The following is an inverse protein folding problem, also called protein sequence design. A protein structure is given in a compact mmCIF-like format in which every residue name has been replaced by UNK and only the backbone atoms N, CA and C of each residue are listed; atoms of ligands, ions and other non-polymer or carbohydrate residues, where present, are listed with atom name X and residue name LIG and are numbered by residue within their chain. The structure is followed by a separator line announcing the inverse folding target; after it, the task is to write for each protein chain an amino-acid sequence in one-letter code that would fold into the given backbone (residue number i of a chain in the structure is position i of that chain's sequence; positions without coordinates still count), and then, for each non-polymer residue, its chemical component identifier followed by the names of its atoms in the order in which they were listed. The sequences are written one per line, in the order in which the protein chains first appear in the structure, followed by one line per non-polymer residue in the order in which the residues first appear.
data_IF_483319389576
#
_entry.id   IF_483319389576
#
_cell.length_a   1.000
_cell.length_b   1.000
_cell.length_c   1.000
_cell.angle_alpha   90.00
_cell.angle_beta   90.00
_cell.angle_gamma   90.00
#
_symmetry.space_group_name_H-M   'P 1'
#
loop_
_entity.id
_entity.type
_entity.pdbx_description
1 polymer ?
#
# COMPACT_ATOMS: atom_id res chain seq x y z
N UNK A 1 9.77 21.60 -32.87
CA UNK A 1 8.52 20.62 -33.23
C UNK A 1 8.40 19.36 -31.99
N UNK A 2 9.43 19.45 -31.71
CA UNK A 2 9.34 18.12 -30.50
C UNK A 2 9.11 18.89 -29.13
N UNK A 3 9.43 19.92 -28.68
CA UNK A 3 8.78 20.47 -27.16
C UNK A 3 7.82 20.55 -27.67
N UNK A 4 7.27 21.59 -28.33
CA UNK A 4 6.37 21.87 -28.71
C UNK A 4 4.91 20.76 -28.84
N UNK A 5 5.08 19.66 -29.28
CA UNK A 5 4.46 18.27 -28.70
C UNK A 5 4.41 17.78 -27.71
N UNK A 6 5.57 17.85 -26.97
CA UNK A 6 5.21 17.69 -25.37
C UNK A 6 4.53 18.36 -24.51
N UNK A 7 5.07 19.84 -24.45
CA UNK A 7 4.14 20.91 -23.86
C UNK A 7 2.76 20.59 -24.63
N UNK A 8 2.45 20.91 -25.16
CA UNK A 8 0.78 20.56 -25.77
C UNK A 8 0.04 18.99 -25.18
N UNK A 9 0.83 18.15 -24.96
CA UNK A 9 0.27 16.86 -24.03
C UNK A 9 0.48 16.92 -23.00
N UNK A 10 1.46 17.23 -21.97
CA UNK A 10 1.42 17.93 -20.56
C UNK A 10 0.38 18.88 -20.18
N UNK A 11 0.06 19.94 -21.20
CA UNK A 11 -1.19 20.60 -21.31
C UNK A 11 -2.75 19.83 -21.49
N UNK A 12 -2.53 19.09 -22.65
CA UNK A 12 -3.73 18.49 -22.26
C UNK A 12 -4.01 17.27 -21.19
N UNK A 13 -3.10 16.54 -20.92
CA UNK A 13 -2.98 16.12 -19.18
C UNK A 13 -3.84 16.88 -18.04
N UNK A 14 -3.09 17.94 -17.69
CA UNK A 14 -3.66 19.10 -16.57
C UNK A 14 -4.93 19.48 -17.27
N UNK A 15 -5.61 19.52 -18.37
CA UNK A 15 -6.74 20.03 -18.56
C UNK A 15 -7.73 18.82 -18.23
N UNK A 16 -7.06 16.98 -18.58
CA UNK A 16 -8.39 16.05 -18.17
C UNK A 16 -8.87 16.08 -16.77
N UNK A 17 -7.25 16.54 -16.03
CA UNK A 17 -7.50 16.09 -14.23
C UNK A 17 -8.27 17.35 -13.66
N UNK A 18 -8.45 18.75 -14.15
CA UNK A 18 -9.56 19.33 -13.52
C UNK A 18 -11.11 18.91 -13.95
N UNK A 19 -11.29 18.37 -14.83
CA UNK A 19 -12.83 17.83 -15.13
C UNK A 19 -13.35 16.53 -13.77
N UNK A 20 -12.61 16.19 -13.63
CA UNK A 20 -12.97 14.76 -12.82
C UNK A 20 -12.73 15.17 -11.07
N UNK A 21 -12.86 16.39 -10.60
CA UNK A 21 -13.12 16.89 -9.41
C UNK A 21 -13.98 17.25 -8.78
N UNK A 22 -14.65 16.70 -7.69
CA UNK A 22 -16.19 16.98 -7.40
C UNK A 22 -17.04 16.67 -7.87
N UNK A 23 -17.87 15.52 -6.98
CA UNK A 23 -19.30 15.27 -7.08
C UNK A 23 -19.71 14.80 -5.54
N UNK A 24 -19.51 16.09 -4.95
CA UNK A 24 -20.38 15.50 -3.75
C UNK A 24 -21.66 14.80 -3.60
N UNK A 25 -21.99 13.57 -3.43
CA UNK A 25 -23.21 13.21 -3.47
C UNK A 25 -23.71 13.59 -2.11
N UNK A 26 -25.15 14.25 -2.55
CA UNK A 26 -26.36 15.21 -1.50
C UNK A 26 -27.04 14.04 -1.94
N UNK A 27 -28.01 12.96 -1.12
CA UNK A 27 -29.23 11.95 -1.40
C UNK A 27 -30.22 12.89 -0.85
N UNK A 28 -30.97 14.11 -1.88
CA UNK A 28 -32.18 14.49 -1.45
C UNK A 28 -33.13 13.71 -2.43
N UNK A 29 -34.35 12.34 -1.99
CA UNK A 29 -35.43 11.87 -2.14
C UNK A 29 -36.72 12.66 -1.80
N UNK A 30 -37.06 13.56 -2.31
CA UNK A 30 -38.26 13.87 -2.19
C UNK A 30 -38.97 13.30 -3.43
N UNK A 31 -40.08 12.10 -2.71
CA UNK A 31 -40.77 11.94 -3.89
C UNK A 31 -42.41 11.89 -2.98
N UNK A 32 -43.27 12.62 -3.15
CA UNK A 32 -44.70 13.10 -3.20
C UNK A 32 -45.47 12.48 -2.66
N UNK A 33 -46.00 13.59 -1.87
CA UNK A 33 -47.89 13.56 -1.50
C UNK A 33 -48.47 12.12 -0.71
N UNK A 34 -48.36 12.27 -0.23
CA UNK A 34 -49.60 11.34 0.25
C UNK A 34 -50.62 12.00 1.40
N UNK A 35 -51.72 12.75 1.25
CA UNK A 35 -52.93 13.27 1.65
C UNK A 35 -53.34 12.69 2.84
N UNK A 36 -53.23 13.15 3.91
CA UNK A 36 -53.74 13.07 5.39
C UNK A 36 -55.84 12.95 5.33
N UNK A 37 -56.07 12.32 4.78
CA UNK A 37 -57.81 11.47 5.02
C UNK A 37 -57.86 11.35 6.67
N UNK A 38 -57.83 11.85 7.54
CA UNK A 38 -58.59 11.98 8.98
C UNK A 38 -59.35 10.51 9.64
N UNK A 39 -59.20 9.88 10.28
CA UNK A 39 -60.33 8.97 10.64
C UNK A 39 -59.65 8.78 12.68
N UNK A 40 -60.60 9.31 13.29
CA UNK A 40 -60.12 9.21 14.76
C UNK A 40 -60.16 8.17 15.73
N UNK A 41 -59.99 8.28 16.73
CA UNK A 41 -58.84 7.12 17.61
C UNK A 41 -59.92 6.10 18.41
N UNK A 42 -59.70 5.13 18.71
CA UNK A 42 -59.95 4.37 20.05
C UNK A 42 -59.49 2.86 19.65
N UNK A 43 -59.25 1.83 20.60
CA UNK A 43 -58.36 2.38 21.94
C UNK A 43 -57.08 0.78 21.63
N UNK A 44 -56.55 1.20 23.21
CA UNK A 44 -55.08 0.23 23.29
C UNK A 44 -55.41 -1.08 22.90
N UNK A 45 -54.27 -2.47 22.44
CA UNK A 45 -54.29 -3.36 22.53
C UNK A 45 -52.61 -3.28 22.55
N UNK A 46 -52.29 -4.22 23.90
CA UNK A 46 -50.39 -4.14 24.46
C UNK A 46 -49.91 -5.05 23.25
N UNK A 47 -48.77 -4.78 22.60
CA UNK A 47 -47.77 -5.49 21.71
C UNK A 47 -46.62 -5.19 22.52
N UNK A 48 -45.71 -5.44 23.53
CA UNK A 48 -44.26 -5.83 23.74
C UNK A 48 -43.24 -6.44 23.48
N UNK A 49 -43.68 -7.24 22.31
CA UNK A 49 -42.98 -9.03 22.21
C UNK A 49 -42.11 -8.68 20.61
N UNK A 50 -42.41 -7.54 19.76
CA UNK A 50 -41.97 -7.34 18.52
C UNK A 50 -40.50 -6.91 18.64
N UNK A 51 -40.51 -5.64 19.06
CA UNK A 51 -39.37 -4.67 19.24
C UNK A 51 -37.78 -5.41 19.86
N UNK A 52 -38.02 -6.57 20.75
CA UNK A 52 -37.03 -7.12 21.23
C UNK A 52 -36.12 -7.74 20.71
N UNK A 53 -36.29 -8.27 19.74
CA UNK A 53 -35.86 -9.49 19.00
C UNK A 53 -34.63 -8.82 17.63
N UNK A 54 -35.49 -8.21 17.44
CA UNK A 54 -34.75 -6.97 16.07
C UNK A 54 -33.31 -5.92 16.23
N UNK A 55 -33.52 -5.60 17.70
CA UNK A 55 -32.25 -5.03 19.09
C UNK A 55 -31.30 -5.83 19.02
N UNK A 56 -31.71 -7.28 19.36
CA UNK A 56 -30.38 -8.28 19.92
C UNK A 56 -29.78 -8.67 18.37
N UNK A 57 -30.48 -8.87 17.42
CA UNK A 57 -30.04 -9.07 16.26
C UNK A 57 -28.96 -7.89 15.56
N UNK A 58 -29.31 -6.51 15.35
CA UNK A 58 -28.64 -5.50 14.95
C UNK A 58 -27.34 -5.91 15.95
N UNK A 59 -27.54 -6.11 17.35
CA UNK A 59 -26.16 -6.50 18.50
C UNK A 59 -24.96 -7.30 17.77
N UNK A 60 -26.03 -8.61 17.53
CA UNK A 60 -25.15 -9.41 17.07
C UNK A 60 -23.88 -9.00 15.58
N UNK A 61 -24.98 -8.48 14.36
CA UNK A 61 -24.28 -8.07 13.72
C UNK A 61 -22.75 -6.68 14.23
N UNK A 62 -23.13 -6.22 15.15
CA UNK A 62 -22.29 -5.34 15.60
C UNK A 62 -20.64 -5.47 15.95
N UNK A 63 -21.27 -6.79 16.97
CA UNK A 63 -20.49 -7.52 17.64
C UNK A 63 -19.08 -8.42 16.21
N UNK A 64 -20.01 -8.99 15.62
CA UNK A 64 -19.63 -9.73 14.53
C UNK A 64 -18.46 -8.55 13.45
N UNK A 65 -19.22 -7.40 13.35
CA UNK A 65 -18.55 -6.83 12.25
C UNK A 65 -17.15 -6.03 13.01
N UNK A 66 -17.37 -5.96 14.80
CA UNK A 66 -16.16 -5.48 15.63
C UNK A 66 -15.11 -6.42 15.69
N UNK A 67 -15.28 -7.53 15.62
CA UNK A 67 -14.46 -9.15 15.72
C UNK A 67 -13.99 -8.75 14.39
N UNK A 68 -14.54 -9.32 13.07
CA UNK A 68 -13.62 -9.20 11.97
C UNK A 68 -12.91 -7.63 11.91
N UNK A 69 -13.18 -7.07 12.20
CA UNK A 69 -11.86 -5.44 11.93
C UNK A 69 -11.15 -5.41 13.04
N UNK A 70 -10.86 -6.37 14.23
CA UNK A 70 -9.88 -6.61 15.21
C UNK A 70 -9.04 -7.66 14.59
N UNK A 71 -9.60 -8.62 13.90
CA UNK A 71 -8.68 -9.96 13.44
C UNK A 71 -8.02 -9.06 11.74
N UNK A 72 -8.48 -8.30 11.33
CA UNK A 72 -7.65 -7.21 10.06
C UNK A 72 -7.03 -6.54 10.70
N UNK A 73 -7.16 -6.01 11.70
CA UNK A 73 -6.39 -4.75 12.49
C UNK A 73 -4.90 -5.84 12.91
N UNK A 74 -5.15 -6.88 13.48
CA UNK A 74 -4.08 -7.85 14.28
C UNK A 74 -3.16 -8.31 12.67
N UNK A 75 -4.23 -8.68 11.61
CA UNK A 75 -3.34 -9.32 10.49
C UNK A 75 -2.33 -8.04 9.87
N UNK A 76 -2.59 -7.22 9.79
CA UNK A 76 -2.62 -5.87 8.98
C UNK A 76 -1.28 -5.95 10.13
N UNK A 77 -1.26 -5.66 11.07
CA UNK A 77 0.03 -5.62 12.30
C UNK A 77 0.70 -6.32 12.34
N UNK A 78 0.65 -7.64 12.13
CA UNK A 78 1.12 -8.70 11.70
C UNK A 78 2.59 -9.07 10.33
N UNK A 79 1.88 -7.99 9.47
CA UNK A 79 2.07 -8.08 8.09
C UNK A 79 3.40 -6.99 7.50
N UNK A 80 2.82 -5.66 8.85
CA UNK A 80 3.49 -4.66 9.25
C UNK A 80 4.97 -5.30 9.83
N UNK A 81 4.52 -5.78 10.58
CA UNK A 81 6.05 -6.54 12.02
C UNK A 81 6.81 -6.89 10.62
N UNK A 82 6.27 -8.06 10.25
CA UNK A 82 6.98 -8.84 9.51
C UNK A 82 7.81 -8.43 7.95
N UNK A 83 7.29 -7.56 7.65
CA UNK A 83 7.81 -6.82 6.71
C UNK A 83 9.30 -5.84 7.44
N UNK A 84 9.28 -5.23 8.44
CA UNK A 84 9.76 -4.21 9.04
C UNK A 84 10.99 -5.37 9.29
N UNK A 85 11.06 -6.37 9.88
CA UNK A 85 11.91 -7.09 10.38
C UNK A 85 12.28 -7.85 8.89
N UNK A 86 11.62 -8.30 7.86
CA UNK A 86 12.66 -8.58 6.57
C UNK A 86 13.50 -7.48 6.00
N UNK A 87 12.78 -6.08 6.00
CA UNK A 87 13.72 -5.16 5.53
C UNK A 87 14.93 -5.04 6.40
N UNK A 88 14.59 -4.89 7.85
CA UNK A 88 15.94 -5.03 8.53
C UNK A 88 16.81 -6.26 8.67
N UNK A 89 16.49 -7.20 8.42
CA UNK A 89 17.44 -8.08 7.71
C UNK A 89 18.11 -7.82 6.97
N UNK A 90 17.68 -7.53 5.29
CA UNK A 90 18.38 -7.23 4.36
C UNK A 90 19.34 -5.78 4.32
N UNK A 91 18.98 -5.01 5.14
CA UNK A 91 19.91 -4.28 5.35
C UNK A 91 21.27 -4.59 6.28
N UNK A 92 21.14 -5.07 7.08
CA UNK A 92 21.74 -6.25 8.32
C UNK A 92 22.39 -6.47 6.86
N UNK A 93 22.38 -7.63 6.32
CA UNK A 93 23.12 -8.56 5.50
C UNK A 93 23.75 -7.12 4.05
N UNK A 94 23.08 -6.72 3.61
CA UNK A 94 23.76 -5.87 3.05
C UNK A 94 25.11 -4.75 3.46
N UNK A 95 24.57 -4.43 4.92
CA UNK A 95 25.73 -4.02 6.24
C UNK A 95 27.06 -4.34 6.07
N UNK A 96 26.73 -6.04 6.22
CA UNK A 96 27.72 -7.17 6.82
C UNK A 96 28.48 -7.33 5.51
N UNK A 97 27.69 -7.10 3.90
CA UNK A 97 28.55 -7.28 3.22
C UNK A 97 29.37 -6.21 2.46
N UNK A 98 28.97 -5.07 2.53
CA UNK A 98 29.64 -3.59 2.52
C UNK A 98 31.08 -3.66 3.57
N UNK A 99 30.46 -3.83 4.84
CA UNK A 99 31.74 -4.38 5.56
C UNK A 99 33.02 -5.12 5.33
N UNK A 100 32.21 -6.29 4.81
CA UNK A 100 33.31 -7.52 4.41
C UNK A 100 33.86 -6.66 3.01
N UNK A 101 33.34 -6.23 2.03
CA UNK A 101 34.25 -5.35 0.63
C UNK A 101 35.15 -4.20 1.12
N UNK A 102 34.60 -3.53 2.25
CA UNK A 102 35.40 -2.55 2.97
C UNK A 102 36.68 -3.35 3.49
N UNK A 103 36.76 -4.35 4.22
CA UNK A 103 37.99 -4.77 5.11
C UNK A 103 38.59 -5.66 3.71
N UNK A 104 38.49 -5.85 2.80
CA UNK A 104 38.54 -6.46 2.00
C UNK A 104 38.81 -5.64 0.43
N UNK A 105 39.45 -4.12 1.10
CA UNK A 105 39.53 -2.75 0.06
C UNK A 105 38.53 -3.51 -1.55
N UNK A 106 37.66 -4.00 -1.82
CA UNK A 106 36.74 -4.65 -2.46
C UNK A 106 36.08 -3.67 -3.09
N UNK A 107 35.88 -3.09 -4.27
CA UNK A 107 34.64 -2.27 -4.82
C UNK A 107 33.30 -3.35 -5.54
N UNK A 108 31.87 -2.67 -4.95
CA UNK A 108 30.70 -3.74 -5.60
C UNK A 108 30.85 -3.90 -7.20
N UNK A 109 30.01 -4.63 -7.18
CA UNK A 109 30.35 -4.44 -8.97
C UNK A 109 28.49 -4.57 -9.55
N UNK A 110 28.12 -3.26 -10.02
CA UNK A 110 26.92 -3.14 -10.33
C UNK A 110 26.28 -4.18 -11.69
N UNK A 111 24.75 -4.82 -12.08
CA UNK A 111 24.22 -5.16 -12.89
C UNK A 111 23.19 -4.65 -13.31
N UNK A 112 22.92 -4.54 -14.66
CA UNK A 112 21.44 -4.09 -14.77
C UNK A 112 20.26 -5.06 -14.71
N UNK A 113 19.26 -4.40 -14.52
CA UNK A 113 18.23 -5.36 -14.17
C UNK A 113 18.52 -6.43 -15.12
N UNK A 114 18.11 -8.12 -14.56
CA UNK A 114 17.70 -8.79 -14.96
C UNK A 114 18.71 -9.08 -16.45
N UNK A 115 20.05 -8.68 -16.11
CA UNK A 115 21.33 -9.08 -16.49
C UNK A 115 22.33 -9.67 -15.46
N UNK A 116 23.19 -10.72 -16.19
CA UNK A 116 24.31 -10.91 -15.56
C UNK A 116 25.66 -10.55 -16.22
N UNK A 117 25.79 -9.94 -17.31
CA UNK A 117 26.77 -9.51 -18.01
C UNK A 117 27.50 -8.41 -17.20
N UNK A 118 28.60 -8.26 -17.61
CA UNK A 118 29.37 -7.27 -16.58
C UNK A 118 29.42 -5.82 -17.81
N UNK A 119 28.79 -4.88 -17.28
CA UNK A 119 28.82 -3.50 -18.13
C UNK A 119 30.33 -2.90 -18.05
N UNK A 120 30.52 -1.97 -19.43
CA UNK A 120 31.47 -1.69 -19.84
C UNK A 120 32.19 -0.93 -18.69
N UNK A 121 31.35 0.20 -17.79
CA UNK A 121 32.08 1.02 -16.65
C UNK A 121 32.51 0.19 -15.87
N UNK A 122 31.95 -0.95 -15.56
CA UNK A 122 31.84 -1.93 -14.57
C UNK A 122 33.36 -2.93 -14.37
N UNK A 123 34.00 -3.00 -15.46
CA UNK A 123 35.18 -3.55 -16.18
C UNK A 123 36.08 -3.10 -15.36
N UNK A 124 36.81 -1.78 -15.31
CA UNK A 124 37.50 -1.10 -14.30
C UNK A 124 37.46 -1.57 -13.04
N UNK A 125 36.57 -1.73 -12.51
CA UNK A 125 36.29 -2.10 -11.00
C UNK A 125 36.71 -3.53 -10.78
N UNK A 126 35.99 -4.51 -11.90
CA UNK A 126 36.92 -6.04 -11.57
C UNK A 126 37.86 -5.66 -12.07
N UNK A 127 38.86 -5.60 -12.56
CA UNK A 127 40.39 -5.48 -12.88
C UNK A 127 40.75 -4.94 -11.65
N UNK A 128 40.30 -4.05 -10.88
CA UNK A 128 41.06 -3.26 -9.53
C UNK A 128 40.80 -4.34 -8.53
N UNK A 129 39.79 -4.79 -8.44
CA UNK A 129 39.41 -6.62 -7.60
C UNK A 129 40.11 -7.39 -7.46
N UNK A 130 40.11 -7.76 -9.23
CA UNK A 130 40.98 -8.81 -9.47
C UNK A 130 43.38 -8.99 -9.34
N UNK A 131 43.63 -7.55 -9.20
CA UNK A 131 44.94 -6.87 -8.76
C UNK A 131 44.90 -6.86 -7.34
N UNK A 132 44.09 -6.35 -6.27
CA UNK A 132 44.13 -7.08 -4.90
C UNK A 132 44.02 -8.08 -4.50
N UNK A 133 43.19 -8.71 -5.25
CA UNK A 133 43.31 -10.67 -4.83
C UNK A 133 44.20 -11.33 -5.32
N UNK A 134 44.74 -10.76 -6.53
CA UNK A 134 46.28 -11.04 -7.25
C UNK A 134 47.67 -10.93 -6.01
N UNK A 135 47.33 -9.89 -5.50
CA UNK A 135 47.92 -9.36 -4.14
C UNK A 135 47.71 -10.09 -3.13
N UNK A 136 46.81 -10.78 -2.68
CA UNK A 136 45.95 -10.91 -1.04
C UNK A 136 46.13 -12.35 -1.68
N UNK A 137 46.84 -13.40 -1.43
CA UNK A 137 46.13 -14.86 -2.03
C UNK A 137 45.94 -15.76 -1.13
N UNK A 138 45.96 -15.20 0.40
CA UNK A 138 45.21 -15.95 1.21
C UNK A 138 43.97 -15.05 2.18
N UNK A 139 43.32 -14.05 1.08
CA UNK A 139 42.05 -13.39 0.84
C UNK A 139 40.93 -14.66 0.52
N UNK A 140 39.96 -14.98 0.85
CA UNK A 140 39.08 -15.78 0.14
C UNK A 140 37.65 -14.65 0.07
N UNK A 141 36.80 -14.91 -0.82
CA UNK A 141 35.87 -13.90 -1.11
C UNK A 141 34.59 -15.05 -1.68
#
# INVERSE_FOLDING_TARGET
MKSLRFLTAVLMILAIGTVFGCAKKTIRSDALAYTPSRVEPRPAEAKPEAESADKTAALEREKKLSEENLREEALREQALREKALRDKALQEEAARKEAALKAAKLEPIYFEFDQWSIREDQKEIMMKNSQWLTANPNTKV
#
